data_IF_627408604553
#
_entry.id   IF_627408604553
#
_cell.length_a   1.000
_cell.length_b   1.000
_cell.length_c   1.000
_cell.angle_alpha   90.00
_cell.angle_beta   90.00
_cell.angle_gamma   90.00
#
_symmetry.space_group_name_H-M   'P 1'
#
loop_
_entity.id
_entity.type
_entity.pdbx_description
1 polymer ?
#
# COMPACT_ATOMS: atom_id res chain seq x y z
N UNK A 1 30.94 -16.01 20.66
CA UNK A 1 30.80 -14.79 20.95
C UNK A 1 29.55 -14.52 20.17
N UNK A 2 28.55 -14.05 21.53
CA UNK A 2 27.19 -13.94 20.67
C UNK A 2 26.74 -13.97 19.30
N UNK A 3 26.16 -14.28 18.27
CA UNK A 3 25.66 -14.10 17.24
C UNK A 3 23.99 -13.40 17.79
N UNK A 4 24.52 -11.73 17.73
CA UNK A 4 23.61 -11.45 18.03
C UNK A 4 22.39 -11.39 17.49
N UNK A 5 21.18 -11.53 18.69
CA UNK A 5 19.93 -10.91 18.77
C UNK A 5 19.68 -10.14 17.54
N UNK A 6 19.84 -10.01 16.66
CA UNK A 6 19.37 -8.96 15.43
C UNK A 6 17.62 -9.03 15.78
N UNK A 7 16.77 -7.83 15.97
CA UNK A 7 15.49 -8.51 16.21
C UNK A 7 15.36 -7.92 14.95
N UNK A 8 14.52 -9.27 14.43
CA UNK A 8 13.36 -9.25 12.53
C UNK A 8 12.75 -8.73 12.93
N UNK A 9 12.40 -7.26 12.12
CA UNK A 9 11.71 -6.63 11.81
C UNK A 9 9.81 -7.32 11.10
N UNK A 10 10.47 -7.82 10.13
CA UNK A 10 9.78 -8.00 8.78
C UNK A 10 10.12 -9.52 8.49
N UNK A 11 11.38 -9.75 7.97
CA UNK A 11 12.00 -10.90 7.27
C UNK A 11 13.93 -11.16 7.49
N UNK A 12 13.74 -12.37 8.15
CA UNK A 12 15.57 -13.06 8.50
C UNK A 12 16.26 -12.59 7.10
N UNK A 13 17.93 -13.09 7.00
CA UNK A 13 18.53 -13.45 5.91
C UNK A 13 18.06 -14.58 5.76
N UNK A 14 18.22 -15.76 4.82
CA UNK A 14 18.00 -16.72 4.28
C UNK A 14 19.15 -17.68 4.98
N UNK A 15 18.71 -18.74 5.49
CA UNK A 15 19.42 -20.05 6.17
C UNK A 15 19.23 -21.17 5.36
N UNK A 16 20.53 -21.82 4.64
CA UNK A 16 20.12 -23.27 4.02
C UNK A 16 19.82 -24.05 4.94
N UNK A 17 18.88 -25.03 4.15
CA UNK A 17 18.50 -25.91 4.99
C UNK A 17 19.13 -27.00 4.50
N UNK A 18 19.60 -28.02 5.30
CA UNK A 18 19.59 -29.34 4.95
C UNK A 18 18.95 -30.21 5.07
N UNK A 19 17.62 -30.22 4.81
CA UNK A 19 16.54 -31.03 5.47
C UNK A 19 15.86 -31.22 4.11
N UNK A 20 15.24 -32.79 4.25
CA UNK A 20 15.04 -33.82 2.99
C UNK A 20 13.45 -33.28 2.78
N UNK A 21 12.93 -32.42 2.17
CA UNK A 21 11.86 -31.61 1.57
C UNK A 21 10.95 -32.36 1.16
N UNK A 22 11.38 -33.40 0.42
CA UNK A 22 10.25 -34.24 -0.49
C UNK A 22 9.31 -35.02 0.47
N UNK A 23 9.14 -34.85 1.73
CA UNK A 23 8.11 -35.07 2.99
C UNK A 23 7.49 -34.37 2.95
N UNK A 24 7.50 -33.02 2.68
CA UNK A 24 6.86 -31.65 3.19
C UNK A 24 6.37 -31.25 2.12
N UNK A 25 6.51 -31.17 0.91
CA UNK A 25 6.03 -30.45 -0.34
C UNK A 25 6.13 -31.14 -1.52
N UNK A 26 4.69 -30.74 -2.20
CA UNK A 26 4.46 -31.51 -3.78
C UNK A 26 5.58 -31.24 -4.45
N UNK A 27 5.89 -32.35 -5.02
CA UNK A 27 6.68 -32.42 -6.35
C UNK A 27 8.19 -32.84 -6.14
N UNK A 28 9.14 -32.95 -7.07
CA UNK A 28 10.54 -33.53 -7.16
C UNK A 28 11.32 -32.27 -6.57
N UNK A 29 11.60 -31.51 -5.32
CA UNK A 29 12.73 -30.62 -4.92
C UNK A 29 14.05 -30.44 -5.44
N UNK A 30 14.30 -29.65 -6.19
CA UNK A 30 15.98 -29.55 -6.94
C UNK A 30 16.86 -28.65 -6.02
N UNK A 31 17.69 -28.57 -5.36
CA UNK A 31 18.96 -28.12 -4.94
C UNK A 31 18.73 -27.60 -4.23
N UNK A 32 19.77 -26.47 -3.43
CA UNK A 32 19.44 -26.26 -2.06
C UNK A 32 18.32 -25.27 -1.44
N UNK A 33 17.73 -25.80 -0.50
CA UNK A 33 16.12 -24.86 -0.06
C UNK A 33 16.93 -23.59 1.11
N UNK A 34 16.27 -22.67 1.36
CA UNK A 34 16.17 -21.71 2.06
C UNK A 34 15.56 -21.14 3.38
N UNK A 35 15.72 -21.35 4.67
CA UNK A 35 14.96 -21.15 5.85
C UNK A 35 14.86 -19.57 6.15
N UNK A 36 13.66 -18.92 6.26
CA UNK A 36 13.74 -17.19 6.78
C UNK A 36 12.71 -17.63 7.97
N UNK A 37 13.30 -16.64 9.01
CA UNK A 37 11.89 -16.26 9.80
C UNK A 37 11.46 -14.94 9.49
N UNK A 38 10.10 -14.95 9.45
CA UNK A 38 9.22 -13.93 9.23
C UNK A 38 8.31 -13.59 10.41
N UNK A 39 8.07 -12.06 10.39
CA UNK A 39 7.58 -11.93 11.87
C UNK A 39 5.86 -12.17 11.29
N UNK A 40 4.91 -11.39 12.57
CA UNK A 40 2.99 -11.82 11.76
C UNK A 40 2.78 -10.76 11.02
N UNK A 41 3.46 -9.36 10.60
CA UNK A 41 3.51 -8.41 9.81
C UNK A 41 4.28 -9.36 8.49
N UNK A 42 4.80 -9.73 8.25
CA UNK A 42 5.25 -10.29 7.58
C UNK A 42 4.78 -11.43 6.76
N UNK A 43 3.91 -11.94 7.68
CA UNK A 43 3.43 -13.34 7.04
C UNK A 43 1.46 -12.16 6.59
N UNK A 44 1.15 -10.94 7.33
CA UNK A 44 0.31 -11.12 6.83
C UNK A 44 0.67 -10.18 5.43
N UNK A 45 1.48 -9.29 4.68
CA UNK A 45 2.55 -8.93 3.88
C UNK A 45 2.39 -10.01 2.24
N UNK A 46 2.78 -11.18 2.77
CA UNK A 46 2.45 -12.59 1.94
C UNK A 46 1.55 -12.80 1.60
N UNK A 47 0.31 -13.11 2.46
CA UNK A 47 -0.91 -13.73 2.70
C UNK A 47 -1.67 -13.72 1.34
N UNK A 48 -2.02 -14.96 0.99
CA UNK A 48 -2.76 -14.93 -0.30
C UNK A 48 -4.02 -14.64 0.11
N UNK A 49 -4.28 -14.57 1.12
CA UNK A 49 -5.95 -14.93 1.35
C UNK A 49 -6.56 -13.79 1.45
N UNK A 50 -8.00 -13.37 1.73
CA UNK A 50 -8.68 -12.57 1.56
C UNK A 50 -8.56 -11.18 3.03
N UNK A 51 -8.39 -9.84 2.84
CA UNK A 51 -8.28 -9.14 3.95
C UNK A 51 -9.78 -8.24 4.25
N UNK A 52 -10.31 -8.08 5.32
CA UNK A 52 -11.02 -7.41 5.52
C UNK A 52 -10.90 -6.03 5.60
N UNK A 53 -11.20 -5.01 5.12
CA UNK A 53 -10.88 -3.61 5.41
C UNK A 53 -12.08 -2.46 6.00
N UNK A 54 -11.99 -1.45 6.90
CA UNK A 54 -13.07 -0.53 6.86
C UNK A 54 -13.36 0.50 6.14
N UNK A 55 -13.86 1.09 5.24
CA UNK A 55 -13.80 2.36 4.22
C UNK A 55 -15.66 2.74 4.87
N UNK A 56 -15.48 4.50 4.94
CA UNK A 56 -16.48 5.27 4.63
C UNK A 56 -17.54 5.11 3.74
N UNK A 57 -18.44 4.64 3.28
CA UNK A 57 -19.42 4.38 2.26
C UNK A 57 -19.89 6.05 2.10
N UNK A 58 -19.62 6.78 0.96
CA UNK A 58 -20.47 8.35 0.87
C UNK A 58 -21.30 8.32 -0.08
N UNK A 59 -21.78 7.23 -0.92
CA UNK A 59 -22.96 7.74 -2.34
C UNK A 59 -22.81 6.42 -3.06
N UNK A 60 -23.43 6.98 -3.87
CA UNK A 60 -23.53 5.79 -4.84
C UNK A 60 -23.48 6.43 -6.50
N UNK A 61 -22.97 5.15 -7.45
CA UNK A 61 -23.33 5.45 -8.76
C UNK A 61 -24.31 4.81 -9.46
N UNK A 62 -25.44 5.32 -9.86
CA UNK A 62 -26.47 4.90 -10.61
C UNK A 62 -26.24 5.11 -12.47
N UNK A 63 -26.89 3.77 -12.57
CA UNK A 63 -27.09 3.40 -14.03
C UNK A 63 -27.87 3.20 -14.77
N UNK A 64 -28.41 4.26 -15.42
CA UNK A 64 -29.83 3.94 -15.87
C UNK A 64 -30.07 2.59 -17.00
N UNK A 65 -31.37 2.39 -17.51
CA UNK A 65 -31.33 1.46 -18.38
C UNK A 65 -32.01 2.03 -19.23
N UNK A 66 -31.06 1.54 -20.54
CA UNK A 66 -31.29 2.04 -22.10
C UNK A 66 -32.88 2.16 -22.64
N UNK A 67 -33.44 2.58 -23.31
CA UNK A 67 -34.71 2.71 -23.45
C UNK A 67 -34.49 1.91 -24.98
N UNK A 68 -35.42 0.25 -25.45
CA UNK A 68 -35.23 -0.33 -26.38
C UNK A 68 -34.89 0.15 -27.68
N UNK A 69 -35.48 1.96 -27.93
CA UNK A 69 -34.89 3.15 -29.28
C UNK A 69 -33.81 3.62 -29.39
N UNK A 70 -32.55 2.89 -28.60
CA UNK A 70 -31.36 3.17 -28.69
C UNK A 70 -30.60 1.78 -29.10
N UNK A 71 -31.25 0.72 -28.88
CA UNK A 71 -30.79 -0.44 -29.87
C UNK A 71 -31.30 -0.38 -30.81
N UNK A 72 -31.67 0.11 -31.71
CA UNK A 72 -32.50 0.11 -32.65
C UNK A 72 -31.36 1.30 -33.91
N UNK A 73 -31.20 2.89 -32.80
CA UNK A 73 -30.00 3.52 -33.34
C UNK A 73 -29.41 2.93 -33.69
N UNK A 74 -28.48 2.04 -32.72
CA UNK A 74 -26.68 1.25 -33.10
C UNK A 74 -27.09 0.40 -34.05
N UNK A 75 -28.10 -0.08 -34.73
CA UNK A 75 -28.21 -1.05 -35.56
C UNK A 75 -28.44 -0.12 -36.95
N UNK A 76 -29.17 1.31 -37.50
CA UNK A 76 -29.08 1.92 -38.21
C UNK A 76 -27.69 2.56 -38.47
N UNK A 77 -26.51 2.84 -37.60
CA UNK A 77 -25.85 3.75 -37.68
C UNK A 77 -24.81 2.51 -38.56
N UNK A 78 -24.82 1.20 -38.36
CA UNK A 78 -24.33 0.25 -39.02
C UNK A 78 -24.49 -0.29 -40.42
N UNK A 79 -25.68 0.63 -41.07
CA UNK A 79 -26.05 0.61 -42.39
C UNK A 79 -25.97 1.89 -43.31
N UNK A 80 -25.36 2.78 -42.92
CA UNK A 80 -25.17 3.84 -43.29
C UNK A 80 -23.43 3.85 -43.89
N UNK A 81 -23.03 3.66 -45.03
CA UNK A 81 -21.75 3.95 -45.58
C UNK A 81 -21.54 5.08 -45.84
N UNK A 82 -19.96 6.33 -45.36
CA UNK A 82 -20.00 7.25 -45.63
C UNK A 82 -20.06 8.60 -44.83
N UNK A 83 -20.03 8.79 -43.58
CA UNK A 83 -19.67 9.98 -43.12
C UNK A 83 -18.70 10.01 -42.35
N UNK A 84 -17.72 10.68 -42.68
CA UNK A 84 -16.25 10.88 -41.56
C UNK A 84 -16.48 12.13 -40.25
N UNK A 85 -16.23 11.50 -39.18
CA UNK A 85 -14.74 12.35 -38.53
C UNK A 85 -15.35 13.73 -38.03
N UNK A 86 -16.76 13.80 -37.28
CA UNK A 86 -16.77 14.71 -36.41
C UNK A 86 -16.64 14.40 -34.75
N UNK A 87 -16.44 14.14 -34.06
CA UNK A 87 -16.12 13.84 -32.26
C UNK A 87 -16.96 15.47 -31.91
N UNK A 88 -18.34 14.48 -32.17
CA UNK A 88 -19.78 15.13 -31.46
C UNK A 88 -19.76 14.17 -30.63
N UNK A 89 -19.32 14.94 -29.01
CA UNK A 89 -19.23 14.32 -27.54
C UNK A 89 -20.97 13.72 -28.15
N UNK A 90 -21.11 12.43 -27.74
CA UNK A 90 -22.42 11.37 -27.56
C UNK A 90 -22.90 11.95 -26.15
N UNK A 91 -23.88 12.49 -26.06
CA UNK A 91 -24.93 12.89 -24.77
C UNK A 91 -25.12 11.45 -24.84
N UNK A 92 -23.83 10.32 -24.27
CA UNK A 92 -24.72 9.38 -23.28
C UNK A 92 -24.75 9.94 -21.99
N UNK A 93 -26.38 9.89 -21.62
CA UNK A 93 -26.30 9.67 -19.88
C UNK A 93 -25.32 9.24 -18.95
N UNK A 94 -24.39 10.36 -18.90
CA UNK A 94 -23.25 10.03 -18.15
C UNK A 94 -24.10 9.26 -16.48
N UNK A 95 -23.70 8.48 -16.20
CA UNK A 95 -23.53 7.49 -14.57
C UNK A 95 -24.17 8.80 -14.11
N UNK A 96 -25.23 8.53 -13.08
CA UNK A 96 -25.56 9.66 -11.98
C UNK A 96 -24.78 9.68 -10.61
N UNK A 97 -23.74 10.49 -10.50
CA UNK A 97 -22.89 9.97 -8.97
C UNK A 97 -23.41 10.46 -7.71
N UNK A 98 -24.57 10.45 -6.73
CA UNK A 98 -24.92 11.03 -5.75
C UNK A 98 -24.03 10.45 -4.63
N UNK A 99 -23.45 11.49 -3.93
CA UNK A 99 -22.16 11.73 -3.15
C UNK A 99 -22.31 12.74 -1.76
N UNK A 100 -22.08 12.30 -0.27
CA UNK A 100 -22.38 13.13 0.52
C UNK A 100 -21.61 14.18 0.60
N UNK A 101 -22.01 15.22 0.28
CA UNK A 101 -20.65 16.75 0.35
C UNK A 101 -20.67 17.20 1.37
N UNK A 102 -21.49 16.51 2.68
CA UNK A 102 -21.43 17.23 3.96
C UNK A 102 -20.14 16.31 4.72
N UNK A 103 -18.93 16.23 5.04
CA UNK A 103 -18.21 15.62 6.28
C UNK A 103 -18.98 16.19 7.34
N UNK A 104 -20.08 16.01 7.77
CA UNK A 104 -20.48 15.43 9.05
C UNK A 104 -19.85 14.77 9.94
N UNK A 105 -18.65 15.09 10.56
CA UNK A 105 -17.59 14.19 11.34
C UNK A 105 -18.06 14.82 12.80
N UNK A 106 -18.19 14.26 13.51
CA UNK A 106 -17.72 14.79 14.84
C UNK A 106 -16.38 14.14 15.00
N UNK A 107 -15.31 14.84 15.69
CA UNK A 107 -14.08 14.62 15.78
C UNK A 107 -14.21 14.36 17.23
N UNK A 108 -13.38 12.75 17.72
CA UNK A 108 -12.98 11.65 18.57
C UNK A 108 -13.14 12.91 19.84
N UNK A 109 -14.18 12.72 21.01
CA UNK A 109 -13.94 13.55 21.74
C UNK A 109 -13.27 12.60 22.62
N UNK A 110 -12.46 13.04 23.94
CA UNK A 110 -12.40 12.70 25.06
C UNK A 110 -13.13 12.37 25.74
N UNK A 111 -14.19 12.93 25.90
CA UNK A 111 -15.62 12.58 27.01
C UNK A 111 -16.43 11.93 25.63
N UNK A 112 -17.25 10.32 26.36
CA UNK A 112 -17.79 9.74 25.76
C UNK A 112 -19.37 9.77 25.51
N UNK A 113 -19.74 10.63 26.21
CA UNK A 113 -21.40 11.13 26.56
C UNK A 113 -21.75 12.39 25.49
N UNK A 114 -20.78 13.20 25.73
CA UNK A 114 -20.66 14.10 24.59
C UNK A 114 -20.37 13.79 23.12
N UNK A 115 -19.51 12.98 23.04
CA UNK A 115 -19.38 12.14 21.62
C UNK A 115 -20.87 11.40 21.11
N UNK A 116 -21.27 10.48 22.00
CA UNK A 116 -22.81 9.96 22.15
C UNK A 116 -23.43 11.30 21.62
N UNK A 117 -23.94 11.82 22.66
CA UNK A 117 -25.10 13.19 22.41
C UNK A 117 -24.62 13.72 21.02
N UNK A 118 -23.49 14.12 20.63
CA UNK A 118 -22.79 14.74 19.11
C UNK A 118 -23.50 13.55 17.85
N UNK A 119 -23.36 12.77 18.29
CA UNK A 119 -23.55 11.46 17.39
C UNK A 119 -24.93 11.12 17.34
N UNK A 120 -26.25 11.52 18.33
CA UNK A 120 -27.62 11.67 18.31
C UNK A 120 -28.24 13.15 17.19
N UNK A 121 -27.43 14.23 17.41
CA UNK A 121 -27.64 15.15 16.58
C UNK A 121 -27.60 14.79 15.19
N UNK A 122 -26.01 14.41 14.95
CA UNK A 122 -25.58 14.19 13.67
C UNK A 122 -27.17 13.10 13.06
N UNK A 123 -27.45 11.88 13.79
CA UNK A 123 -28.46 10.90 13.56
C UNK A 123 -29.59 11.62 12.93
N UNK A 124 -30.24 13.24 14.00
CA UNK A 124 -31.18 13.23 13.49
C UNK A 124 -31.26 14.25 12.40
N UNK A 125 -29.77 14.82 11.97
CA UNK A 125 -29.93 15.85 11.03
C UNK A 125 -29.64 15.18 9.31
N UNK A 126 -29.27 13.66 9.70
CA UNK A 126 -29.42 12.63 8.06
C UNK A 126 -30.74 12.61 7.40
N UNK A 127 -31.83 12.82 7.84
CA UNK A 127 -33.10 13.15 6.95
C UNK A 127 -32.89 14.15 5.91
N UNK A 128 -31.99 15.35 6.33
CA UNK A 128 -31.23 16.10 5.85
C UNK A 128 -30.45 16.70 4.96
N UNK A 129 -29.76 15.51 4.97
CA UNK A 129 -28.64 15.45 3.57
C UNK A 129 -28.94 14.81 2.14
N UNK A 130 -28.77 15.70 1.27
CA UNK A 130 -29.18 15.85 0.19
C UNK A 130 -29.05 14.28 -0.57
N UNK A 131 -28.43 13.59 0.02
CA UNK A 131 -28.34 12.20 -0.76
C UNK A 131 -29.33 11.25 -0.16
N UNK A 132 -29.59 10.82 1.03
CA UNK A 132 -30.81 10.60 1.46
C UNK A 132 -32.11 10.80 0.68
N UNK A 133 -32.07 12.37 0.57
CA UNK A 133 -33.43 12.90 -0.10
C UNK A 133 -33.43 12.33 -1.37
N UNK A 134 -32.35 12.15 -2.44
CA UNK A 134 -31.96 12.02 -3.85
C UNK A 134 -32.36 10.53 -3.94
N UNK A 135 -31.76 9.66 -2.82
CA UNK A 135 -31.91 7.94 -3.12
C UNK A 135 -33.29 7.49 -3.17
N UNK A 136 -34.67 8.40 -2.61
CA UNK A 136 -35.96 8.48 -2.10
C UNK A 136 -36.36 8.08 -3.15
N UNK A 137 -35.86 9.23 -4.23
CA UNK A 137 -36.40 9.75 -5.56
C UNK A 137 -36.21 8.70 -6.82
N UNK A 138 -35.38 7.82 -6.53
CA UNK A 138 -34.88 6.99 -7.55
C UNK A 138 -35.78 5.98 -7.67
N UNK A 139 -36.14 5.86 -8.96
CA UNK A 139 -37.29 4.79 -9.63
C UNK A 139 -35.97 3.67 -9.82
N UNK A 140 -36.31 2.50 -9.07
CA UNK A 140 -35.96 1.36 -9.21
C UNK A 140 -36.60 0.46 -10.66
N UNK A 141 -37.15 1.05 -11.16
CA UNK A 141 -37.69 0.15 -12.58
C UNK A 141 -36.74 0.56 -13.74
N UNK A 142 -36.27 1.86 -13.45
CA UNK A 142 -35.51 2.37 -14.52
C UNK A 142 -33.71 2.44 -14.74
N UNK A 143 -33.59 1.75 -13.36
CA UNK A 143 -31.99 1.94 -13.41
C UNK A 143 -31.71 0.27 -13.61
N UNK A 144 -30.54 -0.03 -13.94
CA UNK A 144 -29.83 -1.24 -14.81
C UNK A 144 -28.74 -1.63 -13.50
N UNK A 145 -28.29 -0.66 -13.04
CA UNK A 145 -27.02 -1.03 -11.88
C UNK A 145 -26.99 -0.12 -10.38
N UNK A 146 -26.42 -0.03 -9.83
CA UNK A 146 -26.07 0.66 -8.48
C UNK A 146 -24.54 0.51 -8.09
N UNK A 147 -23.47 0.86 -7.49
CA UNK A 147 -22.59 0.78 -7.49
C UNK A 147 -21.88 1.71 -5.82
N UNK A 148 -22.10 1.41 -4.91
CA UNK A 148 -21.23 2.02 -4.09
C UNK A 148 -20.05 3.19 -4.34
N UNK A 149 -20.20 4.08 -3.41
CA UNK A 149 -18.80 5.22 -3.28
C UNK A 149 -18.48 5.09 -2.13
N UNK A 150 -16.91 4.46 -1.67
CA UNK A 150 -16.82 4.51 -0.43
C UNK A 150 -15.09 5.38 -0.84
N UNK A 151 -15.20 6.47 0.49
CA UNK A 151 -14.36 7.30 0.67
C UNK A 151 -12.78 6.96 1.44
N UNK A 152 -11.94 6.98 1.07
CA UNK A 152 -10.56 6.33 1.71
C UNK A 152 -9.86 7.69 2.19
N UNK A 153 -9.00 7.30 3.54
CA UNK A 153 -8.53 8.47 4.13
C UNK A 153 -7.63 9.37 3.87
N UNK A 154 -7.54 9.30 2.28
CA UNK A 154 -6.34 9.74 1.48
C UNK A 154 -7.95 10.87 0.79
N UNK A 155 -8.65 11.08 0.56
CA UNK A 155 -9.68 11.52 -0.24
C UNK A 155 -9.89 10.64 -1.03
N UNK A 156 -9.20 9.87 -1.73
CA UNK A 156 -9.40 8.52 -2.69
C UNK A 156 -11.14 7.96 -2.85
N UNK A 157 -11.51 8.57 -3.70
CA UNK A 157 -12.60 7.24 -4.24
C UNK A 157 -12.17 5.60 -4.21
N UNK A 158 -13.47 4.51 -4.05
CA UNK A 158 -13.67 3.64 -4.69
C UNK A 158 -14.86 3.30 -4.93
N UNK A 159 -15.10 2.23 -5.38
CA UNK A 159 -16.22 1.53 -6.01
C UNK A 159 -16.84 0.23 -5.34
N UNK A 160 -17.53 0.57 -4.33
CA UNK A 160 -18.15 -0.73 -3.86
C UNK A 160 -19.28 -1.41 -4.66
N UNK A 161 -19.17 -2.80 -4.90
CA UNK A 161 -19.71 -3.61 -5.57
C UNK A 161 -21.19 -4.30 -4.30
N UNK A 162 -22.22 -3.43 -4.74
CA UNK A 162 -23.78 -3.70 -3.95
C UNK A 162 -24.12 -5.32 -4.44
N UNK A 163 -24.46 -5.94 -3.59
CA UNK A 163 -25.20 -7.50 -3.68
C UNK A 163 -26.77 -7.14 -4.16
N UNK A 164 -27.63 -8.00 -4.33
CA UNK A 164 -29.87 -7.90 -4.39
C UNK A 164 -29.94 -7.05 -5.43
N UNK A 165 -31.08 -6.90 -4.97
CA UNK A 165 -31.80 -6.32 -6.13
C UNK A 165 -31.63 -4.83 -6.15
N UNK A 166 -32.25 -3.98 -7.24
CA UNK A 166 -31.94 -2.31 -7.15
C UNK A 166 -32.68 -2.03 -6.06
N UNK A 167 -33.44 -1.81 -5.45
CA UNK A 167 -34.42 -1.76 -4.00
C UNK A 167 -33.34 -2.18 -2.91
N UNK A 168 -32.95 -3.47 -2.60
CA UNK A 168 -32.01 -3.52 -2.00
C UNK A 168 -30.53 -3.17 -2.09
N UNK A 169 -30.01 -2.46 -2.67
CA UNK A 169 -29.15 -1.58 -3.22
C UNK A 169 -29.40 -0.43 -2.46
N UNK A 170 -30.65 0.12 -3.11
CA UNK A 170 -30.80 1.67 -2.66
C UNK A 170 -31.35 1.82 -1.03
N UNK A 171 -31.45 0.37 -0.80
CA UNK A 171 -32.22 0.62 0.98
C UNK A 171 -30.45 0.35 1.52
N UNK A 172 -29.47 -0.39 1.18
CA UNK A 172 -28.64 -0.44 1.62
C UNK A 172 -27.72 0.89 1.52
N UNK A 173 -27.47 1.48 0.41
CA UNK A 173 -27.08 2.89 0.58
C UNK A 173 -27.59 3.89 1.52
N UNK A 174 -29.10 4.21 1.53
CA UNK A 174 -29.64 5.14 2.70
C UNK A 174 -29.06 4.24 4.55
N UNK A 175 -29.31 3.25 4.44
CA UNK A 175 -28.40 2.37 5.92
C UNK A 175 -27.41 3.14 5.98
N UNK A 176 -26.31 3.20 5.57
CA UNK A 176 -24.96 2.91 5.48
C UNK A 176 -24.67 4.29 4.89
N UNK A 177 -24.80 5.09 4.36
CA UNK A 177 -24.35 6.14 4.01
C UNK A 177 -23.52 7.30 5.37
N UNK A 178 -22.43 7.16 4.88
CA UNK A 178 -21.57 7.86 5.93
C UNK A 178 -20.92 6.97 7.40
N UNK A 179 -21.29 6.02 6.80
CA UNK A 179 -20.66 4.53 7.78
C UNK A 179 -19.57 3.90 7.34
N UNK A 180 -18.96 3.26 8.11
CA UNK A 180 -17.51 2.58 8.27
C UNK A 180 -18.41 0.98 7.69
N UNK A 181 -18.21 0.52 6.31
CA UNK A 181 -18.24 -0.74 5.68
C UNK A 181 -17.28 -1.71 5.75
N UNK A 182 -17.63 -2.66 5.93
CA UNK A 182 -16.78 -3.70 5.22
C UNK A 182 -16.52 -4.03 4.35
N UNK A 183 -15.16 -3.96 3.40
CA UNK A 183 -14.55 -4.12 2.34
C UNK A 183 -14.20 -5.20 2.06
N UNK A 184 -13.80 -6.09 1.61
CA UNK A 184 -13.21 -7.44 0.98
C UNK A 184 -12.32 -7.25 -0.10
N UNK A 185 -10.77 -7.39 0.52
CA UNK A 185 -9.77 -7.30 -0.65
C UNK A 185 -8.98 -8.52 -0.46
N UNK A 186 -9.24 -9.13 -2.26
CA UNK A 186 -8.61 -10.13 -2.30
C UNK A 186 -7.14 -10.85 -1.42
N UNK A 187 -6.38 -9.62 -0.91
CA UNK A 187 -5.26 -9.93 -0.50
C UNK A 187 -4.48 -8.69 -0.16
N UNK A 188 -3.73 -8.60 1.20
CA UNK A 188 -2.95 -7.18 1.38
C UNK A 188 -2.13 -6.56 0.29
N UNK A 189 -1.49 -7.36 -0.54
CA UNK A 189 -1.05 -6.85 -1.83
C UNK A 189 -1.81 -6.90 -3.36
N UNK A 190 -1.40 -5.43 -3.36
CA UNK A 190 -3.12 -5.43 -4.11
C UNK A 190 -2.24 -4.80 -5.64
N UNK A 191 -1.18 -4.39 -6.05
CA UNK A 191 -0.49 -4.42 -8.06
C UNK A 191 0.90 -3.49 -7.16
N UNK A 192 1.64 -3.47 -8.15
CA UNK A 192 3.14 -2.65 -8.09
C UNK A 192 3.84 -1.84 -7.01
N UNK A 193 3.46 -3.08 -5.92
CA UNK A 193 4.47 -2.80 -4.70
C UNK A 193 3.30 -2.06 -3.78
N UNK A 194 2.26 -1.79 -4.06
CA UNK A 194 1.07 -1.41 -3.31
C UNK A 194 0.89 -2.29 -2.01
N UNK A 195 0.52 -2.09 -0.56
CA UNK A 195 0.32 -3.17 0.38
C UNK A 195 -0.50 -2.34 0.94
N UNK A 196 -2.11 -3.13 1.41
CA UNK A 196 -3.22 -2.51 2.35
C UNK A 196 -2.42 -2.91 3.83
N UNK A 197 -2.11 -2.08 4.48
CA UNK A 197 -2.64 -1.88 5.68
C UNK A 197 -3.49 -1.91 6.75
N UNK A 198 -4.55 -1.30 6.27
CA UNK A 198 -5.66 -1.56 7.40
C UNK A 198 -6.37 -2.93 7.68
N UNK A 199 -5.59 -4.08 7.35
CA UNK A 199 -6.27 -5.17 7.75
C UNK A 199 -5.73 -5.67 8.51
N UNK A 200 -4.57 -4.95 8.97
CA UNK A 200 -3.40 -5.94 10.09
C UNK A 200 -4.00 -5.42 11.33
N UNK A 201 -3.86 -5.74 12.03
CA UNK A 201 -4.15 -5.38 13.94
C UNK A 201 -2.29 -5.33 14.22
N UNK A 202 -1.97 -4.15 14.67
CA UNK A 202 -0.90 -3.68 14.72
C UNK A 202 -0.72 -3.38 16.09
N UNK A 203 -1.52 -3.87 17.14
CA UNK A 203 -1.44 -3.53 18.42
C UNK A 203 -0.80 -5.15 19.12
N UNK A 204 -1.40 -5.94 18.25
CA UNK A 204 -1.30 -7.54 18.53
C UNK A 204 -0.01 -7.70 17.94
N UNK A 205 0.95 -6.90 17.08
CA UNK A 205 2.44 -7.14 17.01
C UNK A 205 3.18 -7.39 17.79
N UNK A 206 3.74 -8.57 17.81
CA UNK A 206 4.90 -9.26 18.97
C UNK A 206 5.77 -9.57 18.07
N UNK A 207 7.05 -8.79 18.17
CA UNK A 207 8.68 -9.13 17.80
C UNK A 207 9.08 -10.52 18.04
N UNK A 208 8.73 -11.13 18.82
CA UNK A 208 9.11 -12.54 19.59
C UNK A 208 8.18 -13.20 18.73
N UNK A 209 7.02 -13.05 17.88
CA UNK A 209 6.34 -14.29 17.19
C UNK A 209 6.96 -14.11 16.08
N UNK A 210 7.37 -14.95 15.76
CA UNK A 210 8.20 -15.54 14.16
C UNK A 210 7.45 -16.66 13.42
N UNK A 211 7.37 -16.44 12.37
CA UNK A 211 6.84 -17.62 11.36
C UNK A 211 8.04 -18.18 10.35
N UNK A 212 8.04 -19.44 9.98
CA UNK A 212 9.04 -20.19 9.21
C UNK A 212 8.67 -19.95 7.83
N UNK A 213 9.30 -19.27 6.69
CA UNK A 213 9.32 -19.12 5.34
C UNK A 213 10.13 -20.11 4.74
N UNK A 214 9.74 -20.82 3.89
CA UNK A 214 10.84 -21.68 3.13
C UNK A 214 10.70 -21.63 2.08
N UNK A 215 11.94 -21.12 0.92
CA UNK A 215 12.23 -21.35 -0.44
C UNK A 215 12.60 -22.33 -0.78
N UNK A 216 12.60 -23.05 -1.84
CA UNK A 216 13.29 -23.81 -2.62
C UNK A 216 12.19 -24.09 -4.30
N UNK A 217 13.21 -24.80 -5.06
CA UNK A 217 12.88 -25.13 -6.46
C UNK A 217 12.52 -26.57 -6.89
N UNK A 218 11.58 -26.77 -7.45
CA UNK A 218 11.13 -27.42 -8.01
C UNK A 218 10.10 -26.99 -9.48
N UNK A 219 10.47 -28.49 -10.23
CA UNK A 219 9.83 -28.60 -11.45
C UNK A 219 10.41 -27.20 -12.42
N UNK A 220 11.42 -26.58 -11.89
CA UNK A 220 12.27 -25.22 -12.73
C UNK A 220 11.84 -24.47 -12.54
N UNK A 221 10.85 -23.98 -11.34
CA UNK A 221 10.27 -22.58 -10.80
C UNK A 221 11.07 -22.63 -9.71
N UNK A 222 10.73 -21.67 -8.68
CA UNK A 222 11.39 -21.05 -7.65
C UNK A 222 9.90 -21.01 -6.87
N UNK A 223 9.80 -21.94 -5.68
CA UNK A 223 8.62 -21.80 -4.78
C UNK A 223 8.80 -21.54 -3.55
N UNK A 224 7.78 -21.11 -2.62
CA UNK A 224 7.79 -20.35 -1.40
C UNK A 224 6.72 -21.08 -0.49
N UNK A 225 7.23 -21.27 0.74
CA UNK A 225 5.39 -21.26 1.69
C UNK A 225 5.93 -20.96 3.07
N UNK A 226 5.06 -20.95 3.67
CA UNK A 226 5.16 -20.38 5.17
C UNK A 226 4.28 -21.49 5.43
N UNK A 227 4.99 -21.70 7.06
CA UNK A 227 4.85 -22.90 7.63
C UNK A 227 4.11 -22.29 9.49
N UNK A 228 2.92 -23.28 9.62
CA UNK A 228 2.49 -23.14 10.65
C UNK A 228 3.17 -23.42 12.04
N UNK A 229 3.59 -23.24 13.24
CA UNK A 229 3.93 -23.46 14.44
C UNK A 229 4.18 -24.59 15.26
N UNK A 230 3.11 -25.41 13.90
CA UNK A 230 3.44 -26.92 13.92
C UNK A 230 4.31 -27.56 13.09
N UNK A 231 4.79 -26.49 12.23
CA UNK A 231 5.32 -26.87 10.60
C UNK A 231 4.72 -27.52 9.85
N UNK A 232 4.05 -27.81 9.48
CA UNK A 232 2.33 -28.04 8.47
C UNK A 232 2.74 -26.67 7.27
N UNK A 233 2.56 -26.93 6.71
CA UNK A 233 2.11 -25.84 5.57
C UNK A 233 0.77 -24.89 5.89
N UNK A 234 1.02 -24.04 5.63
CA UNK A 234 0.18 -22.36 6.34
C UNK A 234 -0.60 -22.05 5.10
N UNK A 235 0.22 -21.58 3.65
CA UNK A 235 0.27 -21.41 2.35
C UNK A 235 1.14 -21.27 1.66
N UNK A 236 1.42 -21.38 0.06
CA UNK A 236 2.40 -21.41 -0.60
C UNK A 236 1.98 -19.42 -1.40
N UNK A 237 2.96 -19.29 -1.57
CA UNK A 237 3.20 -18.12 -2.14
C UNK A 237 3.44 -17.81 -3.64
N UNK A 238 1.80 -17.22 -4.11
CA UNK A 238 1.71 -17.31 -5.99
C UNK A 238 3.46 -16.69 -5.92
N UNK A 239 3.58 -15.54 -5.85
CA UNK A 239 4.19 -14.90 -6.40
C UNK A 239 6.05 -14.59 -5.32
N UNK A 240 6.91 -15.19 -5.69
CA UNK A 240 8.55 -15.12 -5.19
C UNK A 240 9.12 -13.60 -5.07
N UNK A 241 8.79 -13.19 -5.90
CA UNK A 241 9.08 -11.84 -6.11
C UNK A 241 8.69 -10.64 -4.89
N UNK A 242 7.79 -10.99 -4.19
CA UNK A 242 6.94 -10.26 -3.01
C UNK A 242 8.29 -10.13 -1.63
N UNK A 243 9.08 -11.12 -1.83
CA UNK A 243 10.43 -11.74 -0.79
C UNK A 243 11.47 -10.61 -0.84
N UNK A 244 11.52 -10.42 -1.93
CA UNK A 244 12.14 -8.86 -2.09
C UNK A 244 11.39 -7.35 -1.51
N UNK A 245 10.38 -7.18 -1.90
CA UNK A 245 9.81 -6.22 -1.24
C UNK A 245 10.40 -6.47 0.64
N UNK A 246 9.80 -7.50 0.62
CA UNK A 246 9.81 -8.24 2.71
C UNK A 246 11.78 -7.74 3.04
N UNK A 247 12.70 -8.16 2.16
CA UNK A 247 13.74 -7.78 2.24
C UNK A 247 14.50 -6.39 2.21
N UNK A 248 13.38 -5.62 1.30
CA UNK A 248 13.54 -3.75 1.19
C UNK A 248 13.08 -3.27 2.33
N UNK A 249 11.83 -4.19 3.17
CA UNK A 249 11.71 -3.05 4.09
C UNK A 249 11.96 -3.61 5.52
N UNK A 250 12.28 -4.56 5.65
CA UNK A 250 13.82 -4.94 7.13
C UNK A 250 14.26 -4.07 6.91
N UNK A 251 15.22 -3.79 5.70
CA UNK A 251 16.47 -2.97 5.60
C UNK A 251 15.84 -1.26 6.17
N UNK A 252 14.87 -1.03 5.32
CA UNK A 252 14.49 0.46 5.46
C UNK A 252 13.90 0.44 7.02
N UNK A 253 13.76 -0.29 7.73
CA UNK A 253 13.68 -0.45 9.29
C UNK A 253 14.54 -0.30 10.29
N UNK A 254 15.50 -1.19 9.38
CA UNK A 254 16.77 -0.92 9.85
C UNK A 254 17.73 0.03 9.51
N UNK A 255 17.46 0.71 8.42
CA UNK A 255 18.41 2.00 8.29
C UNK A 255 18.07 3.34 8.57
N UNK A 256 16.47 3.26 8.45
CA UNK A 256 15.78 4.99 8.82
C UNK A 256 14.85 4.83 10.15
N UNK A 257 15.75 5.43 10.84
CA UNK A 257 15.23 5.93 12.14
C UNK A 257 13.80 7.24 12.18
N UNK A 258 13.45 7.36 11.23
CA UNK A 258 11.69 8.34 11.20
C UNK A 258 11.00 6.65 10.58
N UNK A 259 11.08 6.16 9.77
CA UNK A 259 10.58 5.19 9.21
C UNK A 259 10.52 3.95 10.53
N UNK A 260 11.20 3.89 11.22
CA UNK A 260 11.55 2.73 11.91
C UNK A 260 10.52 3.66 13.67
N UNK A 261 10.60 4.50 13.91
CA UNK A 261 9.99 5.22 15.03
C UNK A 261 8.59 5.26 14.33
N UNK A 262 8.22 5.54 13.00
CA UNK A 262 6.59 5.56 12.75
C UNK A 262 6.21 3.87 13.46
N UNK A 263 6.60 3.25 12.63
CA UNK A 263 6.18 1.47 12.69
C UNK A 263 6.23 1.40 14.16
N UNK A 264 7.08 1.98 14.90
CA UNK A 264 6.58 1.90 16.46
C UNK A 264 5.60 2.46 17.08
N UNK A 265 5.23 3.54 16.57
CA UNK A 265 4.23 4.64 17.17
C UNK A 265 2.93 3.67 16.53
N UNK A 266 2.72 3.19 15.27
CA UNK A 266 1.76 1.85 14.79
C UNK A 266 1.49 0.83 16.19
N UNK A 267 2.72 0.67 16.12
CA UNK A 267 2.47 -0.92 17.46
C UNK A 267 1.99 -0.51 18.53
N UNK A 268 2.54 1.01 19.17
CA UNK A 268 1.79 1.39 20.41
C UNK A 268 0.20 2.31 20.33
N UNK A 269 -0.27 2.02 18.69
CA UNK A 269 -1.83 2.61 19.40
C UNK A 269 -1.55 3.86 18.88
N UNK A 270 -0.42 4.47 18.35
CA UNK A 270 -0.47 6.12 18.10
C UNK A 270 -0.46 6.63 16.75
N UNK A 271 -0.64 5.75 16.11
CA UNK A 271 -0.76 6.26 14.57
C UNK A 271 -1.70 4.39 13.81
N UNK A 272 -2.54 4.98 12.91
CA UNK A 272 -2.78 4.08 12.34
C UNK A 272 -2.33 4.05 10.68
N UNK A 273 -1.64 3.12 10.60
CA UNK A 273 -1.02 2.70 9.28
C UNK A 273 -1.99 2.63 8.19
N UNK A 274 -1.73 2.82 6.88
CA UNK A 274 -2.59 2.89 5.83
C UNK A 274 -2.43 2.30 4.75
N UNK A 275 -0.92 2.08 4.02
CA UNK A 275 -0.67 1.80 2.79
C UNK A 275 1.19 1.35 3.47
N UNK A 276 1.81 0.77 2.56
CA UNK A 276 3.20 0.36 2.62
C UNK A 276 3.37 0.62 0.73
N UNK A 277 3.82 1.18 0.10
CA UNK A 277 4.06 1.26 -0.57
C UNK A 277 6.01 1.26 -1.66
N UNK A 278 6.33 0.31 -2.53
CA UNK A 278 7.52 0.34 -2.89
C UNK A 278 7.30 0.85 -4.12
N UNK A 279 7.99 2.16 -4.53
CA UNK A 279 7.99 3.08 -5.80
C UNK A 279 9.60 2.78 -6.30
N UNK A 280 9.89 2.23 -7.81
CA UNK A 280 10.40 2.47 -8.68
C UNK A 280 11.05 3.26 -9.31
N UNK A 281 9.96 4.52 -9.53
CA UNK A 281 9.75 5.71 -10.54
C UNK A 281 9.59 6.66 -9.38
N UNK A 282 10.57 7.47 -8.71
CA UNK A 282 10.82 8.64 -7.48
C UNK A 282 11.18 10.02 -8.74
N UNK A 283 10.01 10.74 -8.29
CA UNK A 283 10.00 11.78 -9.06
C UNK A 283 11.04 12.80 -8.17
N UNK A 284 11.65 12.54 -7.40
CA UNK A 284 13.26 13.43 -6.55
C UNK A 284 14.38 13.57 -7.88
N UNK A 285 14.16 14.39 -8.03
CA UNK A 285 15.55 14.92 -8.89
C UNK A 285 17.06 15.73 -8.31
N UNK A 286 18.00 14.53 -7.49
CA UNK A 286 18.90 15.12 -7.14
C UNK A 286 19.94 15.76 -7.78
N UNK A 287 19.79 15.90 -9.19
CA UNK A 287 20.53 17.37 -9.65
C UNK A 287 20.44 18.40 -9.81
N UNK A 288 19.72 18.98 -9.25
CA UNK A 288 19.26 19.90 -8.65
C UNK A 288 18.99 20.69 -7.40
N UNK A 289 19.16 19.55 -6.70
CA UNK A 289 19.16 19.69 -5.24
C UNK A 289 20.24 19.20 -4.31
N UNK A 290 20.21 19.94 -2.65
CA UNK A 290 21.95 19.61 -2.64
C UNK A 290 21.72 18.29 -1.84
N UNK A 291 23.35 18.04 -1.68
CA UNK A 291 23.52 16.45 -1.45
C UNK A 291 23.44 15.80 -0.81
N UNK A 292 22.51 14.45 -0.96
CA UNK A 292 21.91 13.67 0.27
C UNK A 292 23.01 13.96 1.51
N UNK A 293 22.75 14.16 2.88
CA UNK A 293 22.97 13.92 4.04
C UNK A 293 24.25 13.28 4.23
N UNK A 294 24.33 11.72 3.38
CA UNK A 294 25.13 10.57 3.61
C UNK A 294 26.18 11.13 2.56
N UNK A 295 26.02 11.79 1.46
CA UNK A 295 26.99 12.59 0.87
C UNK A 295 28.03 13.86 1.66
N UNK A 296 27.01 14.67 2.55
CA UNK A 296 27.71 16.04 2.80
C UNK A 296 28.26 15.24 4.03
N UNK A 297 28.06 14.24 4.93
CA UNK A 297 28.96 13.64 5.78
C UNK A 297 30.31 12.93 5.19
N UNK A 298 30.16 12.58 4.41
CA UNK A 298 31.57 11.74 3.76
C UNK A 298 32.40 12.67 3.06
N UNK A 299 31.81 14.01 2.33
CA UNK A 299 32.54 14.79 2.12
C UNK A 299 33.11 15.32 2.71
N UNK A 300 32.75 15.94 3.93
CA UNK A 300 33.21 16.31 5.57
C UNK A 300 34.67 15.13 6.04
N UNK A 301 34.04 14.33 6.16
CA UNK A 301 35.15 13.27 6.62
C UNK A 301 36.32 13.59 5.79
N UNK A 302 36.18 13.35 4.75
CA UNK A 302 37.12 12.60 3.52
C UNK A 302 37.94 14.05 3.34
N UNK A 303 37.33 15.72 3.66
CA UNK A 303 37.92 17.25 3.39
C UNK A 303 38.20 17.49 1.65
N UNK A 304 37.00 16.76 1.03
CA UNK A 304 36.81 17.08 -0.27
C UNK A 304 36.28 17.80 -0.75
N UNK A 305 36.57 18.93 -1.95
CA UNK A 305 36.14 19.96 -2.26
C UNK A 305 34.76 19.71 -3.44
N UNK A 306 33.77 20.96 -3.04
CA UNK A 306 32.74 20.61 -3.35
C UNK A 306 32.50 20.44 -5.34
N UNK A 307 33.31 20.57 -5.66
CA UNK A 307 33.22 20.76 -7.10
C UNK A 307 33.31 19.22 -7.62
N UNK A 308 33.45 18.25 -6.58
CA UNK A 308 34.03 16.91 -7.41
C UNK A 308 31.99 15.84 -6.69
N UNK A 309 31.29 17.19 -6.69
CA UNK A 309 29.68 16.59 -6.52
C UNK A 309 29.26 16.87 -8.08
N UNK A 310 29.94 16.94 -8.71
CA UNK A 310 29.48 17.10 -10.50
C UNK A 310 29.50 15.29 -11.06
N UNK A 311 30.51 14.87 -10.50
CA UNK A 311 30.88 13.24 -10.75
C UNK A 311 29.71 12.37 -9.60
N UNK A 312 29.10 13.17 -8.72
CA UNK A 312 27.71 11.72 -8.17
C UNK A 312 26.84 12.48 -8.64
N UNK A 313 26.42 13.94 -8.43
CA UNK A 313 24.93 13.94 -8.80
C UNK A 313 24.04 13.42 -9.67
N UNK A 314 24.69 12.87 -11.40
CA UNK A 314 23.91 11.93 -12.05
C UNK A 314 23.91 10.77 -11.83
N UNK A 315 24.84 10.37 -10.77
CA UNK A 315 24.62 9.00 -10.54
C UNK A 315 23.77 8.82 -9.55
N UNK A 316 23.03 9.56 -8.90
CA UNK A 316 22.33 9.23 -7.52
C UNK A 316 20.92 9.12 -8.00
N UNK A 317 20.53 9.78 -9.05
CA UNK A 317 19.08 9.29 -9.83
C UNK A 317 18.54 8.18 -10.22
N UNK A 318 19.88 7.21 -10.48
CA UNK A 318 19.89 5.72 -10.75
C UNK A 318 19.45 4.70 -9.89
N UNK A 319 18.80 3.87 -10.35
CA UNK A 319 18.69 2.49 -9.66
C UNK A 319 18.43 2.74 -8.39
N UNK A 320 17.28 3.89 -7.69
CA UNK A 320 16.75 4.12 -6.54
C UNK A 320 15.24 3.28 -6.54
N UNK A 321 14.57 3.15 -5.17
CA UNK A 321 13.70 2.41 -4.53
C UNK A 321 13.12 3.30 -3.64
N UNK A 322 11.76 4.15 -3.62
CA UNK A 322 11.20 4.60 -2.18
C UNK A 322 10.61 3.38 -1.75
N UNK A 323 10.27 3.49 -0.65
CA UNK A 323 9.51 2.35 0.42
C UNK A 323 8.93 3.64 1.49
N UNK A 324 7.44 3.77 1.01
CA UNK A 324 6.93 5.11 1.46
C UNK A 324 5.93 4.27 2.80
N UNK A 325 5.47 4.16 3.87
CA UNK A 325 4.60 4.51 5.03
C UNK A 325 3.79 5.41 4.82
N UNK A 326 2.05 5.09 4.48
CA UNK A 326 1.37 6.15 5.05
C UNK A 326 0.60 5.45 6.30
N UNK A 327 0.72 6.95 6.79
CA UNK A 327 -0.18 6.69 8.38
C UNK A 327 -0.80 7.64 9.05
N UNK A 328 -1.65 8.02 9.81
CA UNK A 328 -2.85 8.92 10.48
C UNK A 328 -2.60 9.23 11.87
N UNK A 329 -1.66 10.13 12.25
CA UNK A 329 -1.49 10.27 13.72
C UNK A 329 -2.50 10.22 14.77
N UNK A 330 -2.71 9.63 15.44
CA UNK A 330 -4.21 9.94 16.43
C UNK A 330 -4.27 10.72 17.82
N UNK A 331 -3.02 11.71 17.57
CA UNK A 331 -2.75 12.59 18.56
C UNK A 331 -3.42 14.36 17.59
N UNK A 332 -3.21 13.91 16.45
CA UNK A 332 -3.39 14.97 15.75
C UNK A 332 -5.57 15.59 15.51
N UNK A 333 -5.28 16.37 16.21
CA UNK A 333 -6.70 17.13 16.04
C UNK A 333 -7.44 17.19 14.27
N UNK A 334 -6.46 16.99 13.59
CA UNK A 334 -7.11 16.73 12.18
C UNK A 334 -7.09 15.03 11.69
N UNK A 335 -8.06 14.58 11.91
CA UNK A 335 -8.21 12.88 11.78
C UNK A 335 -8.10 12.42 10.35
N UNK A 336 -8.19 13.72 9.09
CA UNK A 336 -7.92 12.96 8.12
C UNK A 336 -6.30 13.29 7.48
N UNK A 337 -5.42 13.83 8.28
CA UNK A 337 -4.14 13.98 7.90
C UNK A 337 -3.24 13.16 7.51
N UNK A 338 -3.43 12.46 6.03
CA UNK A 338 -2.57 11.20 6.14
C UNK A 338 -0.87 11.97 5.88
N UNK A 339 -0.42 11.78 7.19
CA UNK A 339 1.44 11.21 6.75
C UNK A 339 2.16 10.05 6.07
N UNK A 340 3.40 10.99 5.46
CA UNK A 340 3.80 9.73 4.57
C UNK A 340 5.38 10.17 5.42
N UNK A 341 6.17 8.73 5.63
CA UNK A 341 7.68 8.53 5.88
C UNK A 341 8.05 8.06 4.27
N UNK A 342 8.68 8.43 3.74
CA UNK A 342 9.83 7.69 2.78
C UNK A 342 10.87 7.51 2.49
N UNK A 343 11.55 5.91 2.94
CA UNK A 343 12.66 5.95 2.64
C UNK A 343 13.29 5.62 1.24
N UNK A 344 14.51 6.42 1.14
CA UNK A 344 14.76 5.89 -0.40
C UNK A 344 16.13 5.75 -0.44
N UNK A 345 16.14 4.37 -1.23
CA UNK A 345 16.96 3.49 -0.93
C UNK A 345 17.80 3.36 -2.21
N UNK A 346 19.09 3.38 -2.38
CA UNK A 346 20.26 3.05 -3.90
C UNK A 346 20.61 1.97 -3.86
N UNK A 347 20.81 1.47 -4.55
CA UNK A 347 21.68 0.70 -5.11
C UNK A 347 23.22 1.10 -5.19
N UNK A 348 23.84 0.01 -4.67
CA UNK A 348 25.24 -0.04 -4.73
C UNK A 348 25.90 0.03 -6.13
N UNK A 349 25.02 -1.11 -7.06
CA UNK A 349 25.48 -0.82 -8.44
C UNK A 349 25.55 0.68 -8.83
N UNK A 350 24.73 1.03 -8.70
CA UNK A 350 24.66 2.80 -9.52
C UNK A 350 26.19 3.01 -8.90
N UNK A 351 26.91 3.27 -8.12
CA UNK A 351 28.10 3.46 -7.75
C UNK A 351 29.18 3.31 -8.26
N UNK A 352 29.36 2.39 -9.12
CA UNK A 352 30.45 1.42 -9.81
C UNK A 352 31.41 2.72 -10.84
N UNK A 353 30.94 3.43 -11.19
CA UNK A 353 31.30 4.76 -12.05
C UNK A 353 31.98 5.21 -11.11
N UNK A 354 32.06 5.20 -9.88
CA UNK A 354 33.11 5.82 -8.81
C UNK A 354 33.90 5.59 -8.20
N UNK A 355 33.70 3.82 -8.54
CA UNK A 355 35.09 2.86 -7.95
C UNK A 355 36.75 3.74 -8.36
N UNK A 356 36.30 4.04 -9.53
CA UNK A 356 38.04 4.72 -10.46
C UNK A 356 38.02 6.24 -10.11
N UNK A 357 36.91 6.82 -9.98
CA UNK A 357 37.32 8.00 -10.29
C UNK A 357 37.00 8.80 -8.66
N UNK A 358 36.37 8.10 -7.45
CA UNK A 358 36.45 8.62 -6.35
C UNK A 358 36.57 7.06 -5.20
N UNK A 359 37.23 6.67 -5.52
CA UNK A 359 37.43 5.36 -4.58
C UNK A 359 37.34 5.27 -3.05
N UNK A 360 37.80 6.24 -2.33
CA UNK A 360 37.48 6.65 -1.02
C UNK A 360 36.35 7.05 -0.69
N UNK A 361 35.46 7.79 -1.62
CA UNK A 361 33.88 8.05 -1.53
C UNK A 361 33.31 6.59 -1.55
N UNK A 362 33.52 5.78 -2.62
CA UNK A 362 33.04 4.34 -2.86
C UNK A 362 32.79 3.49 -1.80
N UNK A 363 34.05 3.67 -1.15
CA UNK A 363 34.91 2.50 0.28
C UNK A 363 34.05 3.16 0.89
N UNK A 364 33.45 4.36 1.70
CA UNK A 364 32.67 5.01 2.62
C UNK A 364 31.63 4.78 2.07
N UNK A 365 30.33 4.64 1.60
CA UNK A 365 29.52 4.92 1.27
C UNK A 365 29.39 3.28 0.77
N UNK A 366 29.91 2.41 0.62
CA UNK A 366 29.83 0.98 0.50
C UNK A 366 29.66 0.10 2.41
N UNK A 367 30.24 0.69 2.75
CA UNK A 367 30.45 0.54 4.57
C UNK A 367 29.22 0.80 5.00
N UNK A 368 28.22 2.17 4.70
CA UNK A 368 27.27 2.29 5.02
C UNK A 368 25.77 1.35 4.66
N UNK A 369 26.29 0.41 3.57
CA UNK A 369 25.09 -0.32 2.61
C UNK A 369 25.30 -2.00 3.44
N UNK A 370 23.62 -1.94 3.73
CA UNK A 370 23.04 -3.10 3.94
C UNK A 370 22.97 -4.19 2.54
N UNK A 371 23.09 -5.73 3.26
CA UNK A 371 23.16 -6.53 2.42
C UNK A 371 21.78 -7.33 2.32
N UNK A 372 20.96 -7.17 1.79
CA UNK A 372 20.20 -8.74 1.59
C UNK A 372 20.09 -9.56 0.58
N UNK A 373 19.12 -10.37 0.02
CA UNK A 373 18.50 -11.20 -0.74
C UNK A 373 17.88 -10.16 -1.45
N UNK A 374 17.45 -8.79 -1.64
CA UNK A 374 17.11 -7.88 -2.62
C UNK A 374 18.19 -7.42 -3.42
N UNK A 375 19.23 -6.98 -2.39
CA UNK A 375 20.63 -6.25 -3.53
C UNK A 375 21.30 -5.50 -1.80
N UNK A 376 22.02 -4.89 -2.40
CA UNK A 376 22.99 -4.43 -1.43
C UNK A 376 22.88 -2.81 -1.80
N UNK A 377 22.06 -2.35 -0.80
CA UNK A 377 21.38 -0.54 -0.75
C UNK A 377 21.66 -0.17 0.62
N UNK A 378 22.18 1.44 0.20
CA UNK A 378 22.07 1.96 1.53
C UNK A 378 20.43 2.93 1.61
N UNK A 379 20.55 3.55 2.56
CA UNK A 379 19.71 4.93 2.77
C UNK A 379 20.38 6.00 2.03
N UNK A 380 19.65 6.27 0.94
CA UNK A 380 20.38 7.47 0.61
C UNK A 380 19.31 8.80 1.00
N UNK A 381 18.26 8.82 1.20
CA UNK A 381 17.80 9.88 1.59
C UNK A 381 16.64 9.47 2.79
N UNK A 382 15.77 10.03 3.62
CA UNK A 382 14.34 10.15 4.27
C UNK A 382 13.53 11.15 4.33
N UNK A 383 12.70 11.43 3.52
CA UNK A 383 11.49 12.09 3.03
C UNK A 383 10.64 11.84 3.93
N UNK A 384 9.55 12.96 5.12
CA UNK A 384 8.31 12.88 5.55
C UNK A 384 7.84 14.18 5.20
N UNK A 385 5.86 13.86 5.14
CA UNK A 385 5.50 15.14 4.56
C UNK A 385 3.98 14.25 4.78
N UNK A 386 2.73 15.30 4.74
CA UNK A 386 1.86 14.94 4.81
C UNK A 386 1.22 15.55 3.59
N UNK A 387 -0.32 14.73 3.45
CA UNK A 387 -1.11 15.55 2.96
C UNK A 387 -2.42 15.71 3.62
N UNK A 388 -2.97 17.06 3.21
CA UNK A 388 -4.30 17.68 3.64
C UNK A 388 -5.14 16.82 2.61
N UNK A 389 -5.97 16.35 3.42
CA UNK A 389 -7.33 15.80 2.42
C UNK A 389 -8.51 16.54 2.36
#
# INVERSE_FOLDING_TARGET
>A
MSRNNSKVWIISQGRFLDIDLDRMVEGDVTGPCKEYKISDIGRYLLNPNSIEIKKKLIGGEVHYKQGPIKQIRKAFYKILPGASKRLKKNPMLSPEVIVSRYKLQIPPMKDSDLESHLNQIVEQLRPYDSVANKLVQLDPSKIFQIAGICEDVGGNYSYLKLQGSIEEKIKYLGDFISKGVAVILNKAYIADGLFELRGYDFLSYDPAKTFKLITYNAGGDQKACVLTENNKIDFYLKDCHLLKHMHLFEQSLKSNPSLSRVFNLCREGLATPIKLFFNKKLEIDYSKAALPEIYQDVFKTLNLELNKKNLIQPILNHLQIGISLSYILLSDCQQDRMHTDISVLHDLRALEPLRKNLPHVYSAVVKRAMISEAGRFYLLDSINGYSNA
#
